data_IF_436183854172
#
_entry.id   IF_436183854172
#
_cell.length_a   1.000
_cell.length_b   1.000
_cell.length_c   1.000
_cell.angle_alpha   90.00
_cell.angle_beta   90.00
_cell.angle_gamma   90.00
#
_symmetry.space_group_name_H-M   'P 1'
#
loop_
_entity.id
_entity.type
_entity.pdbx_description
1 polymer ?
#
# COMPACT_ATOMS: atom_id res chain seq x y z
N UNK A 1 -37.85 -44.76 -2.42
CA UNK A 1 -37.32 -44.10 -1.21
C UNK A 1 -35.54 -44.54 -1.38
N UNK A 2 -34.53 -44.25 -1.84
CA UNK A 2 -32.92 -44.31 -2.28
C UNK A 2 -32.76 -43.23 -2.81
N UNK A 3 -31.63 -42.13 -2.17
CA UNK A 3 -30.93 -40.91 -2.92
C UNK A 3 -30.03 -41.21 -4.06
N UNK A 4 -29.62 -40.86 -5.21
CA UNK A 4 -28.44 -41.07 -5.59
C UNK A 4 -27.88 -39.28 -6.09
N UNK A 5 -26.64 -39.32 -6.46
CA UNK A 5 -26.22 -38.05 -6.38
C UNK A 5 -25.86 -37.24 -7.76
N UNK A 6 -26.36 -36.29 -7.80
CA UNK A 6 -26.27 -34.86 -9.12
C UNK A 6 -25.25 -34.30 -9.33
N UNK A 7 -23.70 -34.51 -8.83
CA UNK A 7 -23.04 -33.41 -8.80
C UNK A 7 -22.05 -33.72 -10.01
N UNK A 8 -21.64 -33.69 -11.11
CA UNK A 8 -20.37 -34.30 -11.75
C UNK A 8 -20.81 -34.38 -13.16
N UNK A 9 -21.53 -34.45 -13.36
CA UNK A 9 -21.72 -34.43 -15.74
C UNK A 9 -22.11 -33.31 -16.35
N UNK A 10 -22.57 -32.45 -16.03
CA UNK A 10 -23.01 -30.91 -16.91
C UNK A 10 -21.75 -30.27 -17.05
N UNK A 11 -20.79 -30.80 -17.08
CA UNK A 11 -19.51 -29.64 -17.77
C UNK A 11 -19.48 -30.27 -19.29
N UNK A 12 -20.48 -30.13 -20.56
CA UNK A 12 -20.10 -30.00 -21.90
C UNK A 12 -20.94 -29.35 -22.33
N UNK A 13 -21.05 -28.63 -23.30
CA UNK A 13 -21.86 -28.34 -24.81
C UNK A 13 -23.08 -27.28 -24.25
N UNK A 14 -22.23 -25.71 -24.62
CA UNK A 14 -22.76 -24.45 -24.95
C UNK A 14 -21.75 -23.68 -25.85
N UNK A 15 -21.55 -24.25 -27.10
CA UNK A 15 -20.70 -23.21 -27.71
C UNK A 15 -21.45 -23.10 -29.27
N UNK A 16 -21.98 -22.07 -29.29
CA UNK A 16 -22.87 -21.72 -30.70
C UNK A 16 -23.91 -20.80 -30.80
N UNK A 17 -22.92 -19.18 -31.34
CA UNK A 17 -24.01 -18.14 -32.13
C UNK A 17 -24.66 -16.95 -31.27
N UNK A 18 -24.08 -15.93 -31.46
CA UNK A 18 -24.73 -14.90 -32.04
C UNK A 18 -23.92 -13.76 -32.53
N UNK A 19 -22.88 -13.47 -33.40
CA UNK A 19 -22.96 -12.27 -34.13
C UNK A 19 -24.00 -11.86 -34.68
N UNK A 20 -23.95 -10.48 -34.35
CA UNK A 20 -24.35 -9.30 -35.19
C UNK A 20 -23.87 -7.70 -34.37
N UNK A 21 -23.55 -6.85 -35.31
CA UNK A 21 -23.43 -5.52 -34.32
C UNK A 21 -22.21 -4.62 -34.65
N UNK A 22 -21.91 -4.69 -36.20
CA UNK A 22 -21.14 -3.66 -36.58
C UNK A 22 -22.21 -2.42 -36.46
N UNK A 23 -21.62 -1.14 -36.92
CA UNK A 23 -22.22 0.40 -37.30
C UNK A 23 -22.18 1.21 -36.33
N UNK A 24 -21.91 2.05 -35.80
CA UNK A 24 -22.09 3.69 -35.72
C UNK A 24 -21.16 4.77 -35.48
N UNK A 25 -20.65 5.25 -36.93
CA UNK A 25 -19.83 5.94 -37.19
C UNK A 25 -20.58 6.83 -37.85
N UNK A 26 -20.55 8.45 -37.02
CA UNK A 26 -20.97 9.37 -37.16
C UNK A 26 -20.14 10.86 -36.44
N UNK A 27 -19.81 11.27 -37.43
CA UNK A 27 -18.97 12.34 -38.07
C UNK A 27 -19.23 13.50 -37.19
N UNK A 28 -17.79 14.41 -36.77
CA UNK A 28 -17.56 15.93 -36.71
C UNK A 28 -18.52 17.07 -36.12
N UNK A 29 -18.06 17.71 -35.77
CA UNK A 29 -17.31 18.94 -35.58
C UNK A 29 -16.58 19.51 -34.66
N UNK A 30 -15.86 20.76 -34.90
CA UNK A 30 -14.64 20.91 -34.55
C UNK A 30 -14.45 22.03 -33.53
N UNK A 31 -13.69 22.03 -32.75
CA UNK A 31 -13.31 23.11 -31.63
C UNK A 31 -12.36 23.00 -30.59
N UNK A 32 -11.36 23.17 -30.82
CA UNK A 32 -10.11 24.43 -29.77
C UNK A 32 -9.89 22.95 -28.88
N UNK A 33 -8.13 22.51 -28.84
CA UNK A 33 -7.51 22.45 -28.33
C UNK A 33 -7.29 22.28 -26.68
N UNK A 34 -7.19 21.34 -26.21
CA UNK A 34 -5.90 21.25 -25.01
C UNK A 34 -5.17 20.29 -25.14
N UNK A 35 -4.14 20.62 -25.82
CA UNK A 35 -2.71 19.44 -25.74
C UNK A 35 -2.45 19.53 -24.40
N UNK A 36 -3.16 18.07 -24.30
CA UNK A 36 -2.61 17.76 -23.02
C UNK A 36 -1.49 16.83 -23.13
N UNK A 37 0.02 16.84 -23.30
CA UNK A 37 0.68 16.23 -23.49
C UNK A 37 0.85 14.90 -22.25
N UNK A 38 0.09 13.67 -23.05
CA UNK A 38 -0.08 12.26 -22.29
C UNK A 38 1.85 12.14 -22.69
N UNK A 39 2.18 12.59 -21.57
CA UNK A 39 3.95 11.72 -21.48
C UNK A 39 3.35 10.34 -20.97
N UNK A 40 3.12 9.71 -21.62
CA UNK A 40 3.46 8.58 -21.61
C UNK A 40 4.71 8.32 -20.73
N UNK A 41 5.48 9.04 -20.10
CA UNK A 41 6.18 8.86 -19.32
C UNK A 41 6.16 7.33 -18.69
N UNK A 42 6.87 6.23 -18.51
CA UNK A 42 6.78 4.86 -17.80
C UNK A 42 5.82 5.38 -15.95
N UNK A 43 4.94 5.36 -16.13
CA UNK A 43 4.24 5.68 -14.46
C UNK A 43 5.46 5.65 -13.53
N UNK A 44 5.67 6.83 -12.77
CA UNK A 44 6.42 6.66 -11.85
C UNK A 44 5.57 5.26 -10.79
N UNK A 45 6.52 4.71 -9.98
CA UNK A 45 5.86 3.36 -9.41
C UNK A 45 5.37 4.18 -8.10
N UNK A 46 5.92 5.46 -7.78
CA UNK A 46 5.63 6.62 -6.71
C UNK A 46 4.40 7.43 -6.75
N UNK A 47 3.66 7.87 -6.06
CA UNK A 47 2.71 8.74 -5.89
C UNK A 47 3.13 10.07 -5.12
N UNK A 48 2.78 11.10 -6.05
CA UNK A 48 3.51 12.78 -5.73
C UNK A 48 1.94 13.00 -4.60
N UNK A 49 2.75 14.30 -3.88
CA UNK A 49 2.11 14.67 -2.61
C UNK A 49 0.15 15.08 -3.39
N UNK A 50 0.41 15.24 -4.70
CA UNK A 50 -0.79 16.27 -4.99
C UNK A 50 -1.62 14.82 -5.29
N UNK A 51 -1.20 13.45 -5.99
CA UNK A 51 -2.18 12.30 -6.42
C UNK A 51 -2.07 11.72 -5.07
N UNK A 52 -1.83 11.50 -4.13
CA UNK A 52 -2.46 11.20 -2.47
C UNK A 52 -3.36 12.68 -2.33
N UNK A 53 -3.33 13.27 -2.33
CA UNK A 53 -4.51 14.30 -1.99
C UNK A 53 -5.64 14.53 -2.60
N UNK A 54 -5.69 14.21 -3.97
CA UNK A 54 -6.46 13.70 -5.20
C UNK A 54 -7.06 12.46 -4.77
N UNK A 55 -6.82 11.25 -4.45
CA UNK A 55 -6.98 10.25 -4.09
C UNK A 55 -7.55 10.09 -2.69
N UNK A 56 -7.47 10.90 -1.91
CA UNK A 56 -8.14 11.34 -0.37
C UNK A 56 -7.85 10.21 0.48
N UNK A 57 -6.27 9.25 0.04
CA UNK A 57 -6.15 8.52 0.77
C UNK A 57 -4.22 8.14 0.85
N UNK A 58 -3.41 8.22 1.87
CA UNK A 58 -1.96 7.65 1.99
C UNK A 58 -2.02 6.38 2.29
N UNK A 59 -1.12 5.61 1.77
CA UNK A 59 -0.48 4.12 2.09
C UNK A 59 0.61 4.17 3.19
N UNK A 60 0.47 4.25 4.66
CA UNK A 60 1.82 4.09 5.04
C UNK A 60 2.26 2.46 5.78
N UNK A 61 3.29 2.40 5.83
CA UNK A 61 4.03 0.98 6.08
C UNK A 61 3.79 1.03 7.48
N UNK A 62 3.50 0.36 8.57
CA UNK A 62 3.11 0.02 9.70
C UNK A 62 3.83 -1.60 10.23
N UNK A 63 4.30 -1.49 11.20
CA UNK A 63 4.48 -2.71 12.04
C UNK A 63 2.97 -2.84 12.49
N UNK A 64 2.73 -4.85 12.34
CA UNK A 64 1.56 -4.88 13.50
C UNK A 64 1.99 -6.17 14.19
N UNK A 65 3.06 -6.67 14.58
CA UNK A 65 3.23 -7.29 16.00
C UNK A 65 4.76 -6.69 16.76
N UNK A 66 5.35 -5.38 16.73
CA UNK A 66 6.10 -4.65 17.09
C UNK A 66 5.60 -3.68 18.22
N UNK A 67 5.32 -4.41 19.07
CA UNK A 67 4.82 -3.45 20.37
C UNK A 67 6.29 -2.66 20.74
N UNK A 68 6.41 -1.78 21.54
CA UNK A 68 5.55 -0.15 20.99
C UNK A 68 5.07 0.15 20.27
N UNK A 69 5.74 0.15 19.24
CA UNK A 69 6.06 0.69 17.70
C UNK A 69 4.81 0.74 16.72
N UNK A 70 4.20 -0.60 16.55
CA UNK A 70 3.27 -0.60 15.66
C UNK A 70 3.10 -2.40 15.94
N UNK A 71 1.61 -1.95 16.20
CA UNK A 71 1.42 -3.86 16.55
C UNK A 71 -0.75 -3.69 15.83
N UNK A 72 -1.91 -5.02 16.21
CA UNK A 72 -2.81 -5.27 16.09
C UNK A 72 -3.37 -5.34 17.12
N UNK A 73 -3.93 -4.85 17.89
CA UNK A 73 -4.64 -4.91 18.98
C UNK A 73 -5.84 -6.26 18.58
N UNK A 74 -6.27 -6.55 20.42
CA UNK A 74 -7.37 -7.79 19.91
C UNK A 74 -8.58 -7.25 19.41
N UNK A 75 -9.11 -5.57 18.82
CA UNK A 75 -9.83 -5.32 18.10
C UNK A 75 -9.61 -5.21 17.02
N UNK A 76 -8.65 -5.66 16.32
CA UNK A 76 -8.30 -5.95 15.15
C UNK A 76 -7.64 -4.32 14.67
N UNK A 77 -7.45 -3.34 15.09
CA UNK A 77 -6.67 -2.06 15.02
C UNK A 77 -5.69 -2.23 15.53
N UNK A 78 -5.20 -1.07 14.32
CA UNK A 78 -3.34 -0.69 14.41
C UNK A 78 -3.21 0.42 15.73
N UNK A 79 -2.55 0.01 16.58
CA UNK A 79 -2.17 0.87 17.55
C UNK A 79 -0.70 0.92 17.54
N UNK A 80 -0.18 1.82 18.45
CA UNK A 80 1.34 2.15 19.02
C UNK A 80 2.15 3.53 18.03
N UNK A 81 2.88 3.69 18.24
CA UNK A 81 3.53 5.31 18.41
C UNK A 81 3.49 5.44 17.06
N UNK A 82 4.27 4.85 15.90
CA UNK A 82 4.39 5.00 15.11
C UNK A 82 2.83 4.87 13.94
N UNK A 83 1.94 4.42 14.52
CA UNK A 83 0.56 4.52 14.06
C UNK A 83 -0.31 5.54 14.51
N UNK A 84 -0.17 6.10 16.04
CA UNK A 84 -0.52 7.23 16.06
C UNK A 84 0.22 8.30 15.30
N UNK A 85 1.64 8.26 14.90
CA UNK A 85 2.18 9.55 14.19
C UNK A 85 1.75 9.48 12.90
N UNK A 86 1.25 8.50 12.70
CA UNK A 86 0.77 7.88 10.97
C UNK A 86 -1.02 8.79 10.99
N UNK A 87 -1.80 8.91 11.40
CA UNK A 87 -2.91 9.29 11.95
C UNK A 87 -2.64 10.64 11.56
N UNK A 88 -1.81 11.42 12.36
CA UNK A 88 -1.97 13.00 12.71
C UNK A 88 -0.95 13.44 11.02
N UNK A 89 -0.12 12.30 10.88
CA UNK A 89 -0.28 12.93 9.42
C UNK A 89 -1.21 12.71 8.89
N UNK A 90 -1.83 12.01 8.27
CA UNK A 90 -3.27 11.73 7.61
C UNK A 90 -4.08 13.21 8.00
N UNK A 91 -4.25 13.42 9.11
CA UNK A 91 -4.93 14.70 9.27
C UNK A 91 -4.64 15.65 8.66
N UNK A 92 -2.71 16.17 9.19
CA UNK A 92 -2.67 17.33 8.95
C UNK A 92 -2.36 17.32 6.86
N UNK A 93 -2.82 16.40 6.50
CA UNK A 93 -2.88 16.30 5.43
C UNK A 93 -4.23 15.97 4.70
N UNK A 94 -5.20 15.78 5.03
CA UNK A 94 -6.58 16.14 4.82
C UNK A 94 -7.02 14.80 4.29
N UNK A 95 -6.46 13.58 4.44
CA UNK A 95 -6.42 12.04 3.51
C UNK A 95 -6.58 11.41 4.59
N UNK A 96 -7.29 9.94 4.08
CA UNK A 96 -7.32 8.92 5.20
C UNK A 96 -5.78 8.18 5.29
N UNK A 97 -5.91 7.52 6.15
CA UNK A 97 -4.63 6.82 6.15
C UNK A 97 -4.98 5.38 6.09
N UNK A 98 -4.71 4.79 4.88
CA UNK A 98 -4.72 3.38 4.82
C UNK A 98 -3.30 2.56 5.35
N UNK A 99 -3.48 1.63 6.51
CA UNK A 99 -2.64 0.94 7.23
C UNK A 99 -2.24 -0.53 6.33
N UNK A 100 -0.66 -0.54 6.32
CA UNK A 100 -0.34 -1.42 5.00
C UNK A 100 0.53 -1.90 6.27
N UNK A 101 0.56 -3.08 6.44
CA UNK A 101 1.81 -4.15 7.38
C UNK A 101 2.89 -4.48 6.99
N UNK A 102 4.25 -4.28 7.26
CA UNK A 102 5.30 -4.49 7.32
C UNK A 102 6.10 -5.40 8.25
N UNK A 103 7.18 -5.66 7.40
CA UNK A 103 8.00 -6.18 8.09
C UNK A 103 9.71 -5.70 8.12
N UNK A 104 10.64 -5.84 8.70
CA UNK A 104 11.88 -5.13 9.30
C UNK A 104 12.74 -5.04 7.44
N UNK A 105 12.62 -5.69 7.17
CA UNK A 105 13.70 -6.37 5.80
C UNK A 105 12.67 -5.97 4.38
N UNK A 106 10.97 -5.46 4.62
CA UNK A 106 10.75 -4.90 3.26
C UNK A 106 10.33 -3.90 3.47
N UNK A 107 10.83 -2.66 3.91
CA UNK A 107 10.41 -1.63 4.32
C UNK A 107 10.91 -0.54 2.94
N UNK A 108 11.77 -1.14 1.96
CA UNK A 108 12.29 -0.26 0.91
C UNK A 108 11.84 -0.48 -0.04
N UNK A 109 11.73 -2.15 0.20
CA UNK A 109 11.42 -2.77 -0.83
C UNK A 109 9.81 -2.29 -1.37
N UNK A 110 8.90 -1.97 -0.50
CA UNK A 110 7.73 -1.57 -0.54
C UNK A 110 7.17 0.02 -0.56
N UNK A 111 8.33 0.54 -0.75
CA UNK A 111 8.62 1.90 -1.05
C UNK A 111 9.06 2.07 -2.73
N UNK A 112 10.08 1.29 -2.79
CA UNK A 112 10.61 0.99 -4.34
C UNK A 112 9.61 0.29 -5.46
N UNK A 113 8.27 -0.39 -5.20
CA UNK A 113 6.92 -0.99 -5.80
C UNK A 113 6.23 -0.20 -5.59
N UNK A 114 6.17 0.73 -4.88
CA UNK A 114 5.13 2.28 -4.46
C UNK A 114 3.56 0.73 -4.00
N UNK A 115 4.18 0.13 -3.16
CA UNK A 115 3.19 -0.54 -2.53
C UNK A 115 2.51 0.50 -0.91
N UNK A 116 4.07 1.66 -0.80
CA UNK A 116 3.80 2.19 0.35
C UNK A 116 4.16 3.61 -0.31
N UNK A 117 3.50 4.82 0.32
CA UNK A 117 3.81 6.33 0.34
C UNK A 117 5.27 6.34 1.33
N UNK A 118 5.19 6.03 2.55
CA UNK A 118 5.40 6.29 3.17
C UNK A 118 5.73 5.15 4.60
N UNK A 119 6.91 4.74 5.21
CA UNK A 119 7.18 4.01 6.21
C UNK A 119 7.17 4.68 7.47
N UNK A 120 6.33 4.43 8.28
CA UNK A 120 6.15 4.76 9.70
C UNK A 120 6.71 3.64 10.67
N UNK A 121 7.98 2.24 10.54
CA UNK A 121 7.81 1.02 11.06
C UNK A 121 9.08 1.04 11.38
N UNK A 122 9.53 2.15 12.66
CA UNK A 122 10.76 2.50 13.69
C UNK A 122 12.00 2.49 12.71
N UNK A 123 12.08 3.12 11.54
CA UNK A 123 13.29 3.02 10.28
C UNK A 123 13.85 4.01 10.72
N UNK A 124 15.28 3.25 11.07
CA UNK A 124 16.65 3.66 11.12
C UNK A 124 17.10 4.34 9.66
N UNK A 125 17.76 5.56 10.08
CA UNK A 125 18.43 6.36 9.00
C UNK A 125 19.77 5.68 9.24
N UNK A 126 20.50 5.26 7.61
CA UNK A 126 21.69 4.69 8.06
C UNK A 126 22.13 5.14 6.48
N UNK A 127 23.43 5.52 6.22
CA UNK A 127 23.90 6.04 4.59
C UNK A 127 23.50 4.96 3.38
N UNK A 128 23.54 3.45 3.98
CA UNK A 128 23.19 2.75 2.68
C UNK A 128 21.93 2.99 2.55
N UNK A 129 21.18 2.96 3.42
CA UNK A 129 19.67 2.69 3.13
C UNK A 129 19.24 4.36 2.38
N UNK A 130 20.14 5.17 2.73
CA UNK A 130 19.71 6.16 2.28
C UNK A 130 20.30 6.52 0.73
N UNK A 131 20.97 5.32 0.54
CA UNK A 131 21.34 5.27 -1.50
C UNK A 131 20.00 4.62 -2.45
N UNK A 132 19.31 4.29 -1.26
CA UNK A 132 17.73 3.53 -2.02
C UNK A 132 16.64 4.52 -2.15
N UNK A 133 16.94 5.20 -0.92
CA UNK A 133 15.14 5.85 -0.39
C UNK A 133 15.23 7.04 0.56
N UNK A 134 14.77 8.36 0.20
CA UNK A 134 14.57 9.80 1.22
C UNK A 134 13.95 9.30 2.97
N UNK A 135 14.66 10.04 3.37
CA UNK A 135 14.26 9.90 4.81
C UNK A 135 13.57 11.26 5.01
N UNK A 136 12.72 11.36 5.80
CA UNK A 136 12.45 13.05 6.22
C UNK A 136 13.36 13.09 7.63
N UNK A 137 13.25 14.39 8.64
CA UNK A 137 13.29 14.75 9.66
C UNK A 137 13.00 13.32 10.94
N UNK A 138 14.19 12.77 11.94
CA UNK A 138 13.71 11.87 12.27
C UNK A 138 12.93 12.12 13.61
N UNK A 139 12.05 11.41 13.70
CA UNK A 139 10.83 11.54 14.52
C UNK A 139 10.83 10.42 16.38
N UNK A 140 11.98 10.13 16.14
CA UNK A 140 12.50 9.09 17.56
C UNK A 140 13.82 9.38 17.29
N UNK A 141 14.45 8.45 18.94
CA UNK A 141 15.50 8.41 18.97
C UNK A 141 15.81 6.84 19.51
N UNK A 142 16.02 5.48 19.31
CA UNK A 142 16.42 4.48 19.93
C UNK A 142 17.91 3.57 19.88
N UNK A 143 17.94 3.36 21.62
CA UNK A 143 19.00 2.73 21.30
C UNK A 143 18.92 0.98 21.88
N UNK A 144 19.74 0.29 20.73
CA UNK A 144 19.53 -1.39 21.11
C UNK A 144 20.75 -1.43 22.30
N UNK A 145 19.87 -2.30 23.27
CA UNK A 145 20.45 -2.89 24.51
C UNK A 145 20.82 -4.66 24.28
N UNK A 146 21.45 -4.65 24.85
CA UNK A 146 21.66 -6.55 25.04
C UNK A 146 20.76 -6.60 26.33
N UNK A 147 20.35 -7.93 26.44
CA UNK A 147 19.59 -8.83 27.57
C UNK A 147 19.74 -10.39 27.32
N UNK A 148 19.91 -10.28 29.33
CA UNK A 148 20.33 -11.62 29.45
C UNK A 148 19.23 -11.92 30.68
N UNK A 149 19.08 -13.16 30.99
CA UNK A 149 18.85 -13.36 32.07
C UNK A 149 19.55 -13.30 33.17
N UNK A 150 18.56 -12.46 34.57
CA UNK A 150 19.22 -12.37 35.69
C UNK A 150 20.32 -13.55 36.43
N UNK A 151 19.58 -14.88 36.04
CA UNK A 151 20.66 -15.82 36.24
C UNK A 151 21.79 -16.16 35.32
N UNK A 152 22.00 -15.47 34.36
CA UNK A 152 23.11 -16.03 33.49
C UNK A 152 23.64 -14.70 32.27
N UNK A 153 24.19 -13.49 33.49
CA UNK A 153 25.13 -12.94 33.02
C UNK A 153 25.86 -12.23 31.71
N UNK A 154 25.55 -12.00 30.61
CA UNK A 154 26.47 -12.18 29.53
C UNK A 154 27.20 -11.03 29.67
#
# INVERSE_FOLDING_TARGET
MKKFEWKSVLALALTGALALGLTACGSSDNGAATTGSNDAGSKAVYRTLDEIKESGTINIGVFSDKNPFGYVDENGEYQGYDVYYARRLGEDLGVDVNFVSTEAANRIEYLQTGKVDVILANFTVTPERAEEVDFAAPYMNVALGVVSKDDNVI
#
